data_IF_080003460595
#
_entry.id   IF_080003460595
#
_cell.length_a   1.000
_cell.length_b   1.000
_cell.length_c   1.000
_cell.angle_alpha   90.00
_cell.angle_beta   90.00
_cell.angle_gamma   90.00
#
_symmetry.space_group_name_H-M   'P 1'
#
loop_
_entity.id
_entity.type
_entity.pdbx_description
1 polymer ?
#
# COMPACT_ATOMS: atom_id res chain seq x y z
N UNK A 1 37.34 7.80 11.75
CA UNK A 1 36.25 7.04 12.66
C UNK A 1 34.87 7.75 12.39
N UNK A 2 33.78 6.73 12.43
CA UNK A 2 32.63 7.09 12.08
C UNK A 2 31.57 7.79 13.30
N UNK A 3 31.28 8.73 13.18
CA UNK A 3 30.29 9.34 13.98
C UNK A 3 28.83 8.27 14.51
N UNK A 4 28.87 7.56 15.81
CA UNK A 4 28.20 6.80 15.69
C UNK A 4 26.71 7.05 16.01
N UNK A 5 26.72 8.27 16.70
CA UNK A 5 25.25 8.56 17.09
C UNK A 5 24.52 9.54 15.81
N UNK A 6 25.53 10.26 15.11
CA UNK A 6 24.67 10.60 13.98
C UNK A 6 24.11 9.52 12.91
N UNK A 7 25.14 8.55 13.02
CA UNK A 7 24.69 7.04 11.64
C UNK A 7 22.79 6.67 12.64
N UNK A 8 23.04 6.69 14.14
CA UNK A 8 21.75 5.91 14.48
C UNK A 8 20.71 7.08 14.48
N UNK A 9 20.73 8.34 14.43
CA UNK A 9 19.70 9.29 14.42
C UNK A 9 19.28 9.20 12.90
N UNK A 10 20.49 8.94 12.04
CA UNK A 10 20.05 8.91 10.30
C UNK A 10 19.31 8.00 10.08
N UNK A 11 19.38 6.63 10.88
CA UNK A 11 19.09 5.32 10.39
C UNK A 11 17.49 5.41 10.96
N UNK A 12 17.23 6.01 12.31
CA UNK A 12 16.09 6.03 12.74
C UNK A 12 15.61 6.99 11.67
N UNK A 13 16.00 8.15 11.54
CA UNK A 13 14.87 8.96 10.59
C UNK A 13 14.27 8.62 8.84
N UNK A 14 15.37 7.45 8.79
CA UNK A 14 15.53 6.83 7.51
C UNK A 14 14.08 5.51 7.83
N UNK A 15 14.25 4.93 8.93
CA UNK A 15 13.12 4.26 9.47
C UNK A 15 11.90 4.49 9.42
N UNK A 16 11.61 6.05 10.11
CA UNK A 16 10.70 6.55 10.39
C UNK A 16 10.16 6.86 9.65
N UNK A 17 10.64 7.56 8.07
CA UNK A 17 10.20 7.82 6.79
C UNK A 17 9.41 6.87 6.06
N UNK A 18 10.21 5.64 5.79
CA UNK A 18 10.10 4.40 5.51
C UNK A 18 8.31 3.63 5.98
N UNK A 19 8.55 3.76 7.32
CA UNK A 19 6.95 3.72 8.28
C UNK A 19 5.79 4.50 7.68
N UNK A 20 6.05 5.63 7.69
CA UNK A 20 5.24 6.68 6.88
C UNK A 20 4.80 6.51 5.45
N UNK A 21 5.60 6.13 5.09
CA UNK A 21 5.23 6.03 3.73
C UNK A 21 4.44 4.50 3.47
N UNK A 22 4.90 3.64 4.34
CA UNK A 22 4.53 2.20 3.77
C UNK A 22 2.83 2.02 4.42
N UNK A 23 2.32 3.08 5.16
CA UNK A 23 1.08 3.28 6.01
C UNK A 23 0.86 4.25 4.78
N UNK A 24 1.20 4.99 4.20
CA UNK A 24 0.60 6.08 2.91
C UNK A 24 0.19 5.01 2.03
N UNK A 25 0.75 4.06 1.35
CA UNK A 25 0.61 3.23 0.39
C UNK A 25 -0.62 1.83 1.42
N UNK A 26 -0.70 1.68 2.55
CA UNK A 26 -1.84 0.84 2.87
C UNK A 26 -3.19 1.74 2.62
N UNK A 27 -3.33 2.84 3.01
CA UNK A 27 -3.96 3.70 2.47
C UNK A 27 -4.83 3.69 1.64
N UNK A 28 -3.84 3.98 0.49
CA UNK A 28 -4.15 4.32 -1.14
C UNK A 28 -4.53 2.80 -1.44
N UNK A 29 -3.98 1.78 -1.08
CA UNK A 29 -4.61 0.67 -1.31
C UNK A 29 -6.06 0.23 -1.18
N UNK A 30 -6.36 0.72 -0.08
CA UNK A 30 -7.79 0.86 0.30
C UNK A 30 -8.61 2.13 -1.03
N UNK A 31 -8.09 3.09 -0.88
CA UNK A 31 -9.01 4.52 -1.84
C UNK A 31 -8.47 3.65 -3.25
N UNK A 32 -8.08 3.22 -3.38
CA UNK A 32 -7.78 2.19 -5.29
C UNK A 32 -9.07 1.33 -4.89
N UNK A 33 -9.72 0.49 -4.39
CA UNK A 33 -10.68 -0.41 -4.12
C UNK A 33 -11.97 0.78 -4.23
N UNK A 34 -11.98 1.62 -3.99
CA UNK A 34 -13.23 2.62 -4.08
C UNK A 34 -13.27 3.03 -5.35
N UNK A 35 -11.59 3.70 -5.97
CA UNK A 35 -12.10 3.82 -7.48
C UNK A 35 -12.39 2.67 -8.50
N UNK A 36 -11.76 1.46 -7.88
CA UNK A 36 -12.36 0.49 -9.27
C UNK A 36 -13.80 0.05 -8.86
N UNK A 37 -14.33 0.32 -7.72
CA UNK A 37 -15.94 0.29 -7.81
C UNK A 37 -16.63 1.58 -8.27
N UNK A 38 -15.76 2.53 -8.62
CA UNK A 38 -16.99 3.77 -9.12
C UNK A 38 -17.92 3.37 -9.81
N UNK A 39 -19.17 3.89 -9.82
CA UNK A 39 -20.33 3.91 -11.02
C UNK A 39 -19.82 4.33 -12.43
N UNK A 40 -19.69 3.33 -13.48
CA UNK A 40 -20.04 3.62 -14.71
C UNK A 40 -20.92 4.70 -15.46
N UNK A 41 -20.74 5.61 -15.65
CA UNK A 41 -21.71 6.90 -16.24
C UNK A 41 -21.79 6.17 -17.51
N UNK A 42 -21.24 5.46 -17.69
CA UNK A 42 -21.75 5.05 -19.77
C UNK A 42 -22.49 3.88 -20.01
N UNK A 43 -22.96 3.36 -18.98
CA UNK A 43 -24.32 2.30 -19.14
C UNK A 43 -25.39 3.16 -18.46
N UNK A 44 -26.29 2.64 -19.17
CA UNK A 44 -27.82 2.85 -19.64
C UNK A 44 -28.43 2.98 -17.95
N UNK A 45 -27.88 1.87 -16.68
CA UNK A 45 -28.53 2.05 -15.52
C UNK A 45 -27.94 3.29 -14.61
N UNK A 46 -28.90 3.69 -13.89
CA UNK A 46 -28.59 5.09 -13.65
C UNK A 46 -27.48 4.53 -12.54
N UNK A 47 -26.81 5.74 -11.25
CA UNK A 47 -25.50 6.07 -10.85
C UNK A 47 -26.22 5.62 -9.37
N UNK A 48 -27.48 5.81 -9.04
CA UNK A 48 -28.45 5.25 -7.83
C UNK A 48 -28.59 3.66 -7.90
N UNK A 49 -28.51 3.16 -9.13
CA UNK A 49 -28.79 1.88 -8.80
C UNK A 49 -27.94 0.95 -9.12
N UNK A 50 -26.43 1.66 -9.56
CA UNK A 50 -25.55 1.12 -9.09
C UNK A 50 -24.57 0.88 -8.12
N UNK A 51 -25.01 1.84 -7.15
CA UNK A 51 -24.17 1.78 -5.89
C UNK A 51 -24.57 1.12 -4.93
N UNK A 52 -25.64 0.74 -4.50
CA UNK A 52 -25.62 0.04 -3.90
C UNK A 52 -25.16 -1.82 -4.12
N UNK A 53 -24.79 -2.03 -5.40
CA UNK A 53 -24.06 -3.41 -6.02
C UNK A 53 -22.71 -3.13 -5.88
N UNK A 54 -21.84 -2.20 -6.19
CA UNK A 54 -20.98 -1.38 -6.25
C UNK A 54 -20.53 -1.03 -4.54
N UNK A 55 -20.89 -0.95 -3.95
CA UNK A 55 -20.45 -0.43 -2.49
C UNK A 55 -20.61 -1.81 -1.89
N UNK A 56 -21.24 -2.73 -1.75
CA UNK A 56 -21.13 -4.24 -1.45
C UNK A 56 -20.43 -4.96 -1.88
N UNK A 57 -19.90 -4.60 -3.88
CA UNK A 57 -18.74 -5.27 -3.91
C UNK A 57 -17.33 -4.34 -2.81
N UNK A 58 -17.29 -3.64 -2.72
CA UNK A 58 -16.01 -2.71 -2.07
C UNK A 58 -15.97 -2.97 -0.67
N UNK A 59 -17.07 -3.31 0.05
CA UNK A 59 -16.47 -4.28 1.16
C UNK A 59 -16.11 -5.27 1.13
N UNK A 60 -16.80 -6.35 0.33
CA UNK A 60 -16.25 -7.38 0.06
C UNK A 60 -14.93 -7.51 -0.18
N UNK A 61 -14.88 -6.36 -1.07
CA UNK A 61 -13.25 -6.35 -1.72
C UNK A 61 -11.95 -5.95 -0.22
N UNK A 62 -12.86 -4.96 0.34
CA UNK A 62 -11.78 -4.13 1.65
C UNK A 62 -11.57 -5.97 2.69
N UNK A 63 -12.22 -6.38 2.90
CA UNK A 63 -12.21 -7.64 3.82
C UNK A 63 -11.31 -8.50 3.27
N UNK A 64 -11.47 -8.68 1.80
CA UNK A 64 -10.48 -9.83 1.25
C UNK A 64 -8.97 -9.62 1.08
N UNK A 65 -8.93 -7.35 0.84
CA UNK A 65 -7.54 -7.46 0.86
C UNK A 65 -6.91 -7.14 2.80
N UNK A 66 -7.78 -7.11 3.60
CA UNK A 66 -7.55 -6.81 4.85
C UNK A 66 -6.97 -8.51 4.97
N UNK A 67 -7.86 -9.77 4.58
CA UNK A 67 -6.93 -10.95 4.71
C UNK A 67 -5.63 -11.08 4.18
N UNK A 68 -5.63 -10.71 2.96
CA UNK A 68 -4.24 -10.33 2.51
C UNK A 68 -3.01 -9.89 3.18
N UNK A 69 -3.21 -8.52 3.99
CA UNK A 69 -2.22 -8.30 4.64
C UNK A 69 -2.11 -9.28 5.67
N UNK A 70 -3.14 -9.90 6.45
CA UNK A 70 -2.58 -10.44 7.86
C UNK A 70 -2.37 -11.91 7.51
N UNK A 71 -2.53 -12.51 6.16
CA UNK A 71 -2.11 -13.65 6.08
C UNK A 71 -3.57 -14.93 6.58
N UNK A 72 -4.33 -14.29 6.59
CA UNK A 72 -5.74 -15.06 6.68
C UNK A 72 -6.39 -15.44 6.05
N UNK A 73 -6.94 -16.49 5.89
CA UNK A 73 -8.20 -16.95 4.86
C UNK A 73 -9.76 -17.33 5.46
N UNK A 74 -10.17 -16.54 5.38
CA UNK A 74 -11.78 -16.24 5.04
C UNK A 74 -12.52 -17.31 4.70
N UNK A 75 -13.41 -17.76 5.65
CA UNK A 75 -14.80 -18.71 5.13
C UNK A 75 -15.28 -17.80 4.85
N UNK A 76 -15.17 -16.64 4.10
CA UNK A 76 -16.79 -16.41 3.39
C UNK A 76 -16.46 -16.63 2.09
N UNK A 77 -17.88 -16.73 1.28
CA UNK A 77 -18.08 -16.80 0.19
C UNK A 77 -17.55 -15.52 -1.01
N UNK A 78 -16.72 -14.95 -1.16
CA UNK A 78 -16.52 -13.46 -1.76
C UNK A 78 -16.53 -13.40 -3.57
N UNK A 79 -17.27 -12.76 -4.25
CA UNK A 79 -17.34 -12.88 -5.50
C UNK A 79 -16.08 -12.38 -6.33
N UNK A 80 -15.60 -13.38 -7.47
CA UNK A 80 -14.37 -13.46 -8.15
C UNK A 80 -14.31 -11.50 -8.29
N UNK A 81 -15.02 -11.03 -8.64
CA UNK A 81 -14.54 -9.19 -9.08
C UNK A 81 -14.00 -8.69 -7.77
N UNK A 82 -14.46 -8.89 -6.84
CA UNK A 82 -14.05 -8.75 -5.49
C UNK A 82 -12.68 -9.05 -4.95
N UNK A 83 -12.69 -10.36 -5.31
CA UNK A 83 -10.89 -10.77 -5.13
C UNK A 83 -10.03 -10.36 -6.33
N UNK A 84 -10.26 -10.14 -7.50
CA UNK A 84 -9.51 -9.71 -8.37
C UNK A 84 -8.90 -8.18 -7.88
N UNK A 85 -10.14 -7.26 -7.82
CA UNK A 85 -9.69 -6.03 -7.69
C UNK A 85 -8.61 -6.26 -5.85
N UNK A 86 -9.29 -6.56 -5.25
CA UNK A 86 -8.13 -7.23 -3.68
C UNK A 86 -6.79 -7.34 -4.45
N UNK A 87 -6.65 -7.78 -5.21
CA UNK A 87 -5.13 -8.51 -5.45
C UNK A 87 -4.67 -8.03 -6.34
N UNK A 88 -5.44 -7.26 -7.00
CA UNK A 88 -4.44 -5.92 -7.96
C UNK A 88 -3.84 -5.10 -7.32
N UNK A 89 -4.97 -4.38 -6.29
CA UNK A 89 -4.77 -3.64 -5.19
C UNK A 89 -3.56 -3.99 -4.39
N UNK A 90 -3.51 -5.26 -3.91
CA UNK A 90 -2.45 -5.90 -3.30
C UNK A 90 -0.97 -5.79 -3.73
N UNK A 91 -1.04 -6.52 -4.99
CA UNK A 91 0.21 -6.42 -6.15
C UNK A 91 0.99 -4.87 -5.91
N UNK A 92 -0.23 -4.05 -6.10
CA UNK A 92 0.23 -2.98 -6.36
C UNK A 92 1.24 -1.92 -4.83
N UNK A 93 0.61 -2.54 -4.22
CA UNK A 93 0.71 -2.15 -2.15
C UNK A 93 2.29 -2.63 -2.75
N UNK A 94 2.71 -3.87 -2.90
CA UNK A 94 3.83 -4.93 -2.78
C UNK A 94 4.72 -3.92 -3.55
N UNK A 95 4.65 -3.93 -4.76
CA UNK A 95 5.28 -3.42 -5.64
C UNK A 95 5.82 -1.88 -5.46
N UNK A 96 4.81 -0.72 -4.92
CA UNK A 96 5.27 0.15 -4.42
C UNK A 96 5.99 0.04 -3.50
N UNK A 97 5.78 -0.98 -2.11
CA UNK A 97 6.67 -0.46 -0.77
C UNK A 97 8.32 -1.18 -1.21
N UNK A 98 8.32 -1.87 -2.14
CA UNK A 98 9.57 -2.83 -2.42
C UNK A 98 10.31 -1.64 -3.33
N UNK A 99 9.46 -1.05 -3.62
CA UNK A 99 10.81 0.50 -4.49
C UNK A 99 10.88 1.37 -3.08
N UNK A 100 10.09 1.45 -2.77
CA UNK A 100 10.39 2.73 -1.37
C UNK A 100 11.65 1.66 -0.66
N UNK A 101 11.62 0.70 -0.22
CA UNK A 101 12.18 0.01 0.41
C UNK A 101 13.72 -0.24 0.04
N UNK A 102 13.82 -0.32 -1.33
CA UNK A 102 15.07 -0.30 -2.59
C UNK A 102 15.90 1.26 -2.36
N UNK A 103 14.90 2.06 -2.75
CA UNK A 103 15.15 3.22 -2.69
C UNK A 103 15.86 4.16 -1.17
N UNK A 104 15.10 3.65 -0.20
CA UNK A 104 15.70 3.92 1.65
C UNK A 104 17.50 3.15 1.25
N UNK A 105 17.33 1.88 0.62
CA UNK A 105 18.75 1.08 0.77
C UNK A 105 19.67 2.16 0.49
N UNK A 106 19.17 2.48 -0.54
CA UNK A 106 20.19 2.98 -1.70
C UNK A 106 20.75 4.35 -0.87
N UNK A 107 19.65 5.55 -0.85
CA UNK A 107 19.88 6.39 0.54
C UNK A 107 20.98 6.37 1.47
N UNK A 108 20.37 5.02 2.27
CA UNK A 108 21.19 5.16 3.40
C UNK A 108 22.61 4.56 3.04
N UNK A 109 22.69 3.78 2.38
CA UNK A 109 24.04 3.65 1.68
C UNK A 109 25.20 4.82 0.87
N UNK A 110 24.34 5.97 0.54
CA UNK A 110 24.94 7.15 0.36
C UNK A 110 25.49 8.06 1.29
N UNK A 111 24.31 8.14 2.22
CA UNK A 111 24.33 8.89 3.65
C UNK A 111 25.87 8.77 4.71
N UNK A 112 25.58 6.87 4.69
CA UNK A 112 27.18 6.75 5.43
C UNK A 112 28.39 6.66 4.65
N UNK A 113 28.23 6.65 3.29
CA UNK A 113 29.66 7.02 2.52
C UNK A 113 30.00 8.50 2.58
N UNK A 114 28.77 9.41 2.74
CA UNK A 114 28.71 11.30 2.74
C UNK A 114 29.44 10.80 4.31
N UNK A 115 29.08 10.75 5.27
CA UNK A 115 29.41 10.58 6.73
C UNK A 115 30.83 10.46 6.82
N UNK A 116 31.55 8.69 6.15
CA UNK A 116 32.98 8.55 6.38
C UNK A 116 33.75 9.45 5.74
N UNK A 117 33.44 10.10 4.61
CA UNK A 117 34.29 10.76 4.06
C UNK A 117 34.30 12.16 4.49
N UNK A 118 33.42 12.64 5.50
CA UNK A 118 33.97 13.99 6.29
C UNK A 118 34.36 13.75 7.63
N UNK A 119 34.38 12.55 8.00
CA UNK A 119 35.33 11.94 9.11
C UNK A 119 36.37 11.41 8.88
#
# INVERSE_FOLDING_TARGET
MVNRRLLRVKAFQQLYAFYTQERAQYQLAFDGLATIFQPDLSLMVSKEDQMPRLEGLRQLAEIQLKEHFQEITSEETIPIEAQEAAQSVFQTYHANVKQIAEKLKKDMVLEVESINKQY
#
